data_IF_375080682192
#
_entry.id   IF_375080682192
#
_cell.length_a   1.000
_cell.length_b   1.000
_cell.length_c   1.000
_cell.angle_alpha   90.00
_cell.angle_beta   90.00
_cell.angle_gamma   90.00
#
_symmetry.space_group_name_H-M   'P 1'
#
loop_
_entity.id
_entity.type
_entity.pdbx_description
1 polymer ?
#
# COMPACT_ATOMS: atom_id res chain seq x y z
N UNK A 1 1.40 -17.49 -13.22
CA UNK A 1 1.59 -18.24 -12.56
C UNK A 1 0.69 -16.53 -11.50
N UNK A 2 -0.76 -17.11 -11.37
CA UNK A 2 -1.16 -16.16 -10.47
C UNK A 2 -0.33 -16.13 -8.77
N UNK A 3 0.38 -15.04 -9.18
CA UNK A 3 0.90 -14.72 -7.78
C UNK A 3 -0.18 -13.94 -6.85
N UNK A 4 -1.04 -15.63 -6.11
CA UNK A 4 -2.10 -14.92 -5.12
C UNK A 4 -0.93 -14.39 -4.00
N UNK A 5 -1.52 -13.85 -3.39
CA UNK A 5 -1.63 -12.65 -2.31
C UNK A 5 -1.39 -13.16 -1.15
N UNK A 6 -0.94 -14.72 -1.21
CA UNK A 6 -0.72 -15.47 0.32
C UNK A 6 0.15 -15.04 1.06
N UNK A 7 1.49 -14.59 0.28
CA UNK A 7 2.26 -13.86 2.06
C UNK A 7 1.87 -12.69 2.21
N UNK A 8 0.72 -11.63 1.90
CA UNK A 8 0.19 -10.76 2.59
C UNK A 8 -1.12 -11.11 3.07
N UNK A 9 -2.05 -12.60 2.78
CA UNK A 9 -2.75 -12.49 3.50
C UNK A 9 -2.56 -13.70 4.98
N UNK A 10 -1.24 -14.26 4.89
CA UNK A 10 -0.85 -14.57 6.27
C UNK A 10 -0.42 -13.09 7.10
N UNK A 11 0.18 -12.05 6.34
CA UNK A 11 0.59 -10.44 7.15
C UNK A 11 -0.92 -10.11 7.55
N UNK A 12 -1.90 -10.42 6.68
CA UNK A 12 -3.08 -9.80 7.51
C UNK A 12 -4.01 -10.55 8.10
N UNK A 13 -4.18 -11.77 8.77
CA UNK A 13 -4.56 -12.60 9.10
C UNK A 13 -3.88 -12.65 10.68
N UNK A 14 -2.61 -12.17 10.35
CA UNK A 14 -1.75 -11.91 11.43
C UNK A 14 -1.88 -10.68 12.55
N UNK A 15 -1.97 -9.71 11.71
CA UNK A 15 -2.82 -8.61 12.20
C UNK A 15 -4.34 -8.19 12.92
N UNK A 16 -5.18 -9.24 12.10
CA UNK A 16 -6.10 -9.58 12.71
C UNK A 16 -6.13 -10.26 13.67
N UNK A 17 -5.49 -11.47 13.64
CA UNK A 17 -5.32 -12.21 14.96
C UNK A 17 -5.07 -11.25 16.30
N UNK A 18 -4.09 -10.18 16.00
CA UNK A 18 -3.51 -9.18 17.15
C UNK A 18 -4.48 -8.44 17.58
N UNK A 19 -5.68 -8.09 16.86
CA UNK A 19 -6.46 -7.74 17.72
C UNK A 19 -7.32 -6.30 16.66
N UNK A 20 -6.51 -6.44 15.29
CA UNK A 20 -6.83 -5.26 14.29
C UNK A 20 -8.06 -6.13 13.36
N UNK A 21 -8.10 -4.86 12.39
CA UNK A 21 -9.30 -5.77 11.61
C UNK A 21 -8.78 -4.90 10.36
N UNK A 22 -9.40 -5.47 9.13
CA UNK A 22 -8.89 -4.60 7.73
C UNK A 22 -10.76 -4.38 7.59
N UNK A 23 -10.11 -2.79 6.93
CA UNK A 23 -11.70 -1.94 6.43
C UNK A 23 -12.60 -2.91 5.63
N UNK A 24 -13.83 -3.25 5.74
CA UNK A 24 -15.07 -3.60 4.90
C UNK A 24 -14.45 -3.50 3.22
N UNK A 25 -14.29 -3.96 2.21
CA UNK A 25 -14.52 -3.70 1.02
C UNK A 25 -15.87 -2.88 0.78
N UNK A 26 -16.11 -2.26 -0.15
CA UNK A 26 -17.26 -1.65 -1.21
C UNK A 26 -18.11 -2.73 -1.48
N UNK A 27 -19.09 -2.74 -1.54
CA UNK A 27 -20.52 -3.68 -2.35
C UNK A 27 -19.39 -4.02 -3.61
N UNK A 28 -19.74 -5.59 -3.90
CA UNK A 28 -19.07 -6.52 -5.46
C UNK A 28 -17.37 -6.45 -5.76
N UNK A 29 -16.75 -6.59 -4.95
CA UNK A 29 -15.43 -6.30 -5.10
C UNK A 29 -14.65 -7.58 -4.07
N UNK A 30 -14.94 -8.84 -4.64
CA UNK A 30 -14.78 -9.89 -3.73
C UNK A 30 -14.58 -9.86 -2.60
N UNK A 31 -14.85 -11.38 -1.60
CA UNK A 31 -14.64 -11.59 -0.07
C UNK A 31 -13.21 -11.20 0.50
N UNK A 32 -12.19 -11.32 0.10
CA UNK A 32 -10.94 -11.42 0.80
C UNK A 32 -10.58 -9.51 1.33
N UNK A 33 -9.52 -9.87 2.14
CA UNK A 33 -9.15 -8.57 2.55
C UNK A 33 -8.13 -7.74 1.74
N UNK A 34 -8.06 -8.10 0.30
CA UNK A 34 -7.45 -7.65 -0.72
C UNK A 34 -8.50 -7.12 -2.10
N UNK A 35 -8.88 -6.00 -2.20
CA UNK A 35 -9.42 -5.54 -3.84
C UNK A 35 -9.12 -4.98 -4.43
N UNK A 36 -9.14 -4.77 -5.60
CA UNK A 36 -8.75 -4.20 -7.29
C UNK A 36 -9.19 -2.84 -6.70
N UNK A 37 -8.02 -1.77 -6.49
CA UNK A 37 -8.38 -0.38 -6.97
C UNK A 37 -7.67 -0.24 -8.75
N UNK A 38 -8.11 1.01 -9.07
CA UNK A 38 -6.73 1.54 -10.31
C UNK A 38 -5.49 1.40 -10.53
N UNK A 39 -5.17 1.62 -8.87
CA UNK A 39 -3.22 1.02 -8.76
C UNK A 39 -3.25 -0.39 -8.56
N UNK A 40 -4.24 -1.36 -8.56
CA UNK A 40 -3.55 -2.43 -7.77
C UNK A 40 -4.65 -2.93 -6.90
N UNK A 41 -4.02 -4.55 -6.36
CA UNK A 41 -4.54 -4.94 -5.12
C UNK A 41 -4.40 -4.11 -4.05
N UNK A 42 -5.38 -3.89 -3.36
CA UNK A 42 -4.55 -3.24 -1.72
C UNK A 42 -6.06 -3.43 -0.53
N UNK A 43 -5.24 -3.72 0.53
CA UNK A 43 -6.06 -3.56 2.31
C UNK A 43 -6.14 -2.57 2.54
N UNK A 44 -6.82 -1.84 3.15
CA UNK A 44 -6.84 -1.18 4.03
C UNK A 44 -6.88 -1.91 5.93
N UNK A 45 -6.78 -1.36 6.85
CA UNK A 45 -6.11 -1.62 8.49
C UNK A 45 -7.15 -0.17 8.70
N UNK A 46 -8.18 -1.13 9.74
CA UNK A 46 -9.26 -0.19 10.79
C UNK A 46 -7.99 1.14 11.43
N UNK A 47 -7.30 -0.03 12.36
CA UNK A 47 -6.15 0.60 13.31
C UNK A 47 -4.57 0.86 12.49
N UNK A 48 -3.93 1.23 13.18
CA UNK A 48 -1.96 1.62 12.67
C UNK A 48 -1.81 -0.07 12.87
N UNK A 49 -0.81 -0.28 11.59
CA UNK A 49 0.21 -1.47 11.73
C UNK A 49 0.63 -1.47 12.54
N UNK A 50 0.72 -2.76 13.22
CA UNK A 50 2.01 -3.61 14.01
C UNK A 50 3.01 -4.19 13.41
N UNK A 51 3.63 -3.32 13.67
CA UNK A 51 4.99 -3.84 12.68
C UNK A 51 5.87 -5.04 13.52
N UNK A 52 5.56 -5.23 15.02
CA UNK A 52 6.03 -6.10 15.35
C UNK A 52 5.80 -7.45 14.97
N UNK A 53 4.25 -7.58 14.74
CA UNK A 53 3.37 -8.69 14.82
C UNK A 53 3.46 -8.99 13.28
N UNK A 54 3.42 -7.71 12.09
CA UNK A 54 3.94 -8.15 10.96
C UNK A 54 5.39 -8.64 10.95
N UNK A 55 5.95 -8.53 11.30
CA UNK A 55 7.57 -9.25 10.95
C UNK A 55 7.67 -10.99 11.83
N UNK A 56 6.95 -11.12 13.12
CA UNK A 56 6.71 -12.13 13.60
C UNK A 56 5.63 -13.44 12.70
N UNK A 57 5.36 -13.25 11.52
CA UNK A 57 5.27 -13.79 9.84
C UNK A 57 5.69 -14.66 9.77
N UNK A 58 5.93 -16.21 9.32
CA UNK A 58 7.24 -16.82 9.18
C UNK A 58 6.80 -16.83 7.71
N UNK A 59 8.00 -17.37 6.73
CA UNK A 59 7.75 -17.31 5.77
C UNK A 59 7.76 -16.37 4.65
N UNK A 60 7.73 -14.96 4.96
CA UNK A 60 7.88 -13.54 4.44
C UNK A 60 9.22 -13.45 3.52
N UNK A 61 8.64 -12.51 2.31
CA UNK A 61 9.52 -12.29 1.09
C UNK A 61 10.46 -11.58 2.04
N UNK A 62 11.38 -11.80 1.87
CA UNK A 62 12.90 -10.81 2.31
C UNK A 62 12.75 -9.23 1.68
N UNK A 63 12.12 -9.12 0.43
CA UNK A 63 11.86 -7.83 -0.17
C UNK A 63 10.64 -6.94 0.41
N UNK A 64 10.02 -7.30 1.33
CA UNK A 64 8.52 -6.84 2.00
C UNK A 64 9.04 -5.80 2.49
N UNK A 65 8.75 -4.70 2.64
CA UNK A 65 8.84 -3.47 2.53
C UNK A 65 7.86 -3.08 3.95
N UNK A 66 8.20 -2.82 5.24
CA UNK A 66 7.35 -2.01 5.99
C UNK A 66 7.94 -0.52 6.34
N UNK A 67 7.30 0.49 6.15
CA UNK A 67 7.36 2.09 5.90
C UNK A 67 6.52 2.52 7.34
N UNK A 68 6.94 2.40 8.47
CA UNK A 68 6.50 2.68 9.83
C UNK A 68 6.48 4.28 10.18
N UNK A 69 6.86 4.71 9.41
CA UNK A 69 6.37 6.57 9.63
C UNK A 69 5.36 6.95 8.84
N UNK A 70 4.90 6.25 7.38
CA UNK A 70 3.56 6.31 6.66
C UNK A 70 2.84 5.80 7.11
N UNK A 71 3.08 4.56 7.78
CA UNK A 71 1.93 3.36 8.12
C UNK A 71 1.10 2.42 7.15
N UNK A 72 2.21 2.11 5.94
CA UNK A 72 1.56 0.82 5.12
C UNK A 72 3.14 -0.27 5.16
N UNK A 73 2.39 -1.69 4.65
CA UNK A 73 3.72 -2.39 4.43
C UNK A 73 3.21 -2.75 2.76
N UNK A 74 4.64 -2.79 1.96
CA UNK A 74 4.12 -3.26 0.44
C UNK A 74 5.26 -4.27 0.32
N UNK A 75 4.33 -5.19 -0.64
CA UNK A 75 5.36 -6.34 -1.47
C UNK A 75 5.62 -6.13 -2.72
N UNK A 76 6.95 -6.14 -3.29
CA UNK A 76 7.46 -6.21 -4.55
C UNK A 76 6.40 -6.96 -5.55
N UNK A 77 6.63 -8.40 -4.75
CA UNK A 77 6.39 -9.13 -5.52
C UNK A 77 4.73 -9.56 -6.07
N UNK A 78 4.17 -8.53 -5.55
CA UNK A 78 2.35 -8.94 -5.68
C UNK A 78 2.52 -7.68 -6.27
N UNK A 79 3.21 -6.81 -5.50
CA UNK A 79 2.69 -4.70 -6.53
C UNK A 79 1.90 -4.23 -5.37
N UNK A 80 1.08 -5.32 -3.99
CA UNK A 80 0.26 -4.65 -3.45
C UNK A 80 0.54 -4.38 -2.13
N UNK A 81 -0.20 -3.61 -1.63
CA UNK A 81 0.15 -2.95 -0.33
C UNK A 81 -1.02 -3.09 0.78
N UNK A 82 -0.99 -3.16 1.97
CA UNK A 82 -1.56 -3.19 3.13
C UNK A 82 -1.24 -1.55 3.78
N UNK A 83 -2.22 -0.91 4.21
CA UNK A 83 -1.92 0.14 4.54
C UNK A 83 -3.21 0.37 5.46
N UNK A 84 -2.34 0.93 7.03
CA UNK A 84 -3.39 1.04 7.85
C UNK A 84 -3.56 3.00 8.01
N UNK A 85 -4.53 3.13 9.06
CA UNK A 85 -5.21 4.58 8.68
C UNK A 85 -3.98 5.88 8.49
N UNK A 86 -2.29 5.49 8.69
CA UNK A 86 -1.61 6.70 8.96
C UNK A 86 -1.06 6.99 7.51
N UNK A 87 -1.40 6.11 6.41
CA UNK A 87 -1.24 6.09 5.06
C UNK A 87 -1.86 7.27 4.70
N UNK A 88 -0.54 8.21 3.75
CA UNK A 88 -0.99 9.28 3.36
C UNK A 88 -0.83 8.67 1.79
N UNK A 89 -1.15 9.02 0.69
CA UNK A 89 -0.88 8.93 -0.48
C UNK A 89 -0.36 9.81 -1.49
N UNK A 90 0.05 10.97 -0.84
CA UNK A 90 1.27 11.80 -1.04
C UNK A 90 2.77 11.44 -0.23
N UNK A 91 3.60 10.80 -1.65
CA UNK A 91 5.02 10.71 -1.71
C UNK A 91 5.48 9.25 -1.34
N UNK A 92 5.24 8.25 -1.97
CA UNK A 92 5.71 7.19 -1.66
C UNK A 92 6.05 6.24 -3.23
N UNK A 93 5.21 7.08 -4.23
CA UNK A 93 5.45 6.14 -5.87
C UNK A 93 6.14 7.15 -6.63
N UNK A 94 6.39 8.25 -6.68
CA UNK A 94 7.72 9.01 -7.15
C UNK A 94 9.10 8.51 -7.18
N UNK A 95 9.24 7.53 -7.41
CA UNK A 95 10.53 7.26 -8.24
C UNK A 95 10.48 6.93 -9.91
N UNK A 96 10.81 7.94 -10.82
CA UNK A 96 10.91 7.55 -12.10
C UNK A 96 10.16 7.78 -12.83
N UNK A 97 9.18 9.53 -12.84
CA UNK A 97 9.07 9.77 -14.31
C UNK A 97 9.80 11.35 -14.00
N UNK A 98 10.50 11.92 -14.00
CA UNK A 98 10.84 12.74 -15.68
C UNK A 98 10.24 13.59 -15.38
N UNK A 99 10.73 15.13 -15.15
CA UNK A 99 10.99 16.33 -16.05
C UNK A 99 9.32 16.90 -16.16
N UNK A 100 9.38 18.04 -15.16
CA UNK A 100 8.35 18.96 -15.45
C UNK A 100 8.70 20.16 -16.16
N UNK A 101 8.94 20.11 -17.49
CA UNK A 101 9.36 20.83 -18.61
C UNK A 101 7.80 22.15 -18.67
N UNK A 102 7.36 22.54 -17.22
CA UNK A 102 6.78 23.89 -17.46
C UNK A 102 7.24 25.42 -18.42
N UNK A 103 7.51 25.15 -19.51
CA UNK A 103 7.37 26.30 -20.32
C UNK A 103 6.50 26.98 -19.34
N UNK A 104 6.61 28.17 -18.32
CA UNK A 104 6.11 29.42 -18.22
C UNK A 104 6.96 30.37 -19.41
N UNK A 105 5.79 30.94 -20.46
CA UNK A 105 5.74 31.53 -21.31
C UNK A 105 5.80 33.34 -20.90
N UNK A 106 6.85 33.67 -20.36
CA UNK A 106 6.97 34.70 -20.63
C UNK A 106 5.64 35.81 -20.96
N UNK A 107 5.36 36.80 -20.48
CA UNK A 107 4.46 37.28 -20.59
C UNK A 107 4.99 38.64 -20.55
N UNK A 108 5.93 38.60 -21.93
CA UNK A 108 6.56 40.15 -22.19
C UNK A 108 5.96 41.44 -22.25
N UNK A 109 6.42 42.39 -21.08
CA UNK A 109 6.43 43.49 -21.60
C UNK A 109 6.84 44.57 -22.49
N UNK A 110 6.14 45.62 -22.73
CA UNK A 110 6.04 46.61 -23.46
C UNK A 110 6.05 46.63 -24.82
N UNK A 111 5.29 46.73 -25.84
CA UNK A 111 5.59 48.38 -27.03
C UNK A 111 4.14 48.82 -27.32
#
# INVERSE_FOLDING_TARGET
MDHTNHHLEAVVDALVRAGNRFRPRPPGKGAGPFWTTQGGPVCYMEAPIDFAVARGVPDQPAELRFHEDIDPIFCPLCWTPINGPGYRPQTVWDTGHMTLDAKVDDRSPDA
#
